data_IF_233597493717
#
_entry.id   IF_233597493717
#
_cell.length_a   1.000
_cell.length_b   1.000
_cell.length_c   1.000
_cell.angle_alpha   90.00
_cell.angle_beta   90.00
_cell.angle_gamma   90.00
#
_symmetry.space_group_name_H-M   'P 1'
#
loop_
_entity.id
_entity.type
_entity.pdbx_description
1 polymer ?
#
# COMPACT_ATOMS: atom_id res chain seq x y z
N UNK A 1 -3.44 40.15 0.10
CA UNK A 1 -4.57 39.18 0.45
C UNK A 1 -3.46 38.02 -0.39
N UNK A 2 -2.83 37.13 -0.11
CA UNK A 2 -2.09 36.52 -0.98
C UNK A 2 -2.73 35.35 0.22
N UNK A 3 -3.37 34.14 -0.41
CA UNK A 3 -4.21 33.02 -0.27
C UNK A 3 -3.00 32.10 -0.55
N UNK A 4 -2.33 31.11 0.72
CA UNK A 4 -1.13 30.12 0.08
C UNK A 4 -2.38 29.08 0.81
N UNK A 5 -2.52 28.46 -0.31
CA UNK A 5 -3.28 26.89 -0.06
C UNK A 5 -2.90 26.09 0.50
N UNK A 6 -2.73 25.90 1.66
CA UNK A 6 -1.75 24.77 2.87
C UNK A 6 -2.43 23.66 2.67
N UNK A 7 -2.04 22.38 1.73
CA UNK A 7 -2.79 20.80 1.53
C UNK A 7 -2.39 20.03 2.96
N UNK A 8 -3.23 19.28 3.50
CA UNK A 8 -3.41 19.06 4.68
C UNK A 8 -3.93 17.09 4.51
N UNK A 9 -2.87 16.19 4.49
CA UNK A 9 -3.02 14.85 4.68
C UNK A 9 -3.09 13.86 5.88
N UNK A 10 -4.03 13.33 5.86
CA UNK A 10 -4.34 12.71 7.44
C UNK A 10 -4.19 10.96 7.45
N UNK A 11 -3.41 10.56 8.33
CA UNK A 11 -3.22 9.11 8.43
C UNK A 11 -3.69 8.97 10.26
N UNK A 12 -4.44 7.96 10.42
CA UNK A 12 -4.72 7.49 11.42
C UNK A 12 -5.42 5.89 11.63
N UNK A 13 -4.18 4.72 11.97
CA UNK A 13 -4.86 3.66 12.59
C UNK A 13 -3.79 2.89 12.98
N UNK A 14 -4.63 1.82 14.14
CA UNK A 14 -4.50 1.13 15.14
C UNK A 14 -4.06 0.06 14.51
N UNK A 15 -3.13 -0.90 14.02
CA UNK A 15 -3.12 -2.58 13.36
C UNK A 15 -2.49 -2.97 14.58
N UNK A 16 -3.88 -3.97 14.97
CA UNK A 16 -3.89 -5.79 15.61
C UNK A 16 -4.09 -6.15 14.14
N UNK A 17 -2.78 -7.32 13.64
CA UNK A 17 -3.15 -8.36 12.84
C UNK A 17 -3.36 -9.64 13.71
N UNK A 18 -4.77 -10.09 13.44
CA UNK A 18 -5.00 -11.04 14.02
C UNK A 18 -5.41 -12.30 12.88
N UNK A 19 -4.33 -13.26 12.83
CA UNK A 19 -4.11 -14.57 12.34
C UNK A 19 -5.36 -15.43 13.43
N UNK A 20 -6.34 -15.76 12.66
CA UNK A 20 -6.99 -17.15 13.22
C UNK A 20 -7.15 -18.09 12.62
N UNK A 21 -6.06 -19.25 13.52
CA UNK A 21 -5.97 -20.55 13.30
C UNK A 21 -7.40 -21.38 12.78
N UNK A 22 -7.61 -21.56 11.82
CA UNK A 22 -9.28 -22.43 12.34
C UNK A 22 -8.17 -23.73 11.82
N UNK A 23 -7.91 -24.95 12.81
CA UNK A 23 -7.98 -26.25 12.75
C UNK A 23 -9.28 -26.75 12.67
N UNK A 24 -9.71 -27.29 11.64
CA UNK A 24 -10.96 -28.07 11.51
C UNK A 24 -10.27 -29.05 10.43
N UNK A 25 -10.25 -30.40 11.34
CA UNK A 25 -9.74 -31.96 10.33
C UNK A 25 -11.34 -32.07 9.46
N UNK A 26 -11.34 -31.52 8.24
CA UNK A 26 -12.15 -31.67 7.52
C UNK A 26 -11.74 -32.59 6.54
N UNK A 27 -11.71 -33.75 6.56
CA UNK A 27 -11.34 -35.16 5.60
C UNK A 27 -11.89 -34.81 4.10
N UNK A 28 -11.02 -34.45 3.28
CA UNK A 28 -10.93 -34.14 1.74
C UNK A 28 -9.94 -34.44 1.33
N UNK A 29 -9.59 -34.77 -0.04
CA UNK A 29 -8.01 -34.59 -0.90
C UNK A 29 -8.24 -33.28 -1.49
N UNK A 30 -6.90 -32.17 -0.65
CA UNK A 30 -7.15 -31.29 -1.20
C UNK A 30 -5.64 -30.98 -2.07
N UNK A 31 -5.31 -30.17 -3.40
CA UNK A 31 -4.47 -30.26 -4.16
C UNK A 31 -3.04 -29.43 -3.47
N UNK A 32 -3.30 -28.77 -2.33
CA UNK A 32 -2.29 -28.03 -1.44
C UNK A 32 -2.38 -28.14 -0.44
N UNK A 33 -1.76 -27.94 0.82
CA UNK A 33 -1.94 -28.17 2.05
C UNK A 33 -1.40 -26.49 2.65
N UNK A 34 -1.06 -25.81 2.12
CA UNK A 34 -1.04 -24.28 2.65
C UNK A 34 -0.92 -23.50 1.23
N UNK A 35 -1.73 -22.52 1.03
CA UNK A 35 -2.04 -21.61 -0.06
C UNK A 35 -1.85 -20.19 0.83
N UNK A 36 -0.55 -19.39 -0.43
CA UNK A 36 -0.34 -17.79 0.43
C UNK A 36 -0.24 -17.02 -0.87
N UNK A 37 -1.13 -16.14 -0.90
CA UNK A 37 -1.35 -15.01 -1.89
C UNK A 37 -0.69 -13.88 -1.56
N UNK A 38 -0.08 -13.17 -2.08
CA UNK A 38 1.08 -12.37 -2.21
C UNK A 38 2.40 -12.23 -1.84
N UNK A 39 3.20 -12.43 -2.95
CA UNK A 39 4.71 -12.39 -2.75
C UNK A 39 5.43 -10.97 -1.80
N UNK A 40 4.96 -10.51 -1.04
CA UNK A 40 5.49 -9.38 -0.60
C UNK A 40 6.41 -10.26 0.79
N UNK A 41 7.14 -9.25 1.15
CA UNK A 41 8.16 -9.79 2.35
C UNK A 41 7.28 -11.09 3.50
N UNK A 42 6.57 -10.80 3.96
CA UNK A 42 5.84 -11.48 4.70
C UNK A 42 4.93 -12.91 4.26
N UNK A 43 4.66 -12.74 2.64
CA UNK A 43 4.25 -14.30 2.37
C UNK A 43 5.16 -15.12 1.43
N UNK A 44 6.07 -14.46 0.98
CA UNK A 44 7.33 -15.21 0.51
C UNK A 44 8.10 -15.68 2.35
N UNK A 45 8.05 -15.22 3.60
CA UNK A 45 8.47 -15.61 4.03
C UNK A 45 7.47 -17.14 5.40
N UNK A 46 6.61 -16.67 5.03
CA UNK A 46 5.31 -17.69 5.20
C UNK A 46 5.58 -19.11 4.27
N UNK A 47 5.82 -18.73 3.09
CA UNK A 47 5.70 -19.82 2.35
C UNK A 47 6.94 -20.65 2.39
N UNK A 48 8.19 -20.29 2.64
CA UNK A 48 9.73 -21.23 2.41
C UNK A 48 9.27 -21.82 3.89
N UNK A 49 8.50 -21.61 4.76
CA UNK A 49 8.71 -21.90 6.36
C UNK A 49 7.99 -23.53 6.60
N UNK A 50 6.80 -22.99 5.29
CA UNK A 50 5.74 -24.44 5.54
C UNK A 50 6.64 -25.50 4.06
N UNK A 51 7.11 -25.19 3.34
CA UNK A 51 7.86 -25.67 2.40
C UNK A 51 8.85 -26.67 3.39
N UNK A 52 9.45 -26.04 4.36
CA UNK A 52 10.71 -26.84 5.38
C UNK A 52 10.17 -27.63 6.12
N UNK A 53 9.41 -27.58 6.30
CA UNK A 53 8.07 -28.52 7.54
C UNK A 53 7.46 -29.95 6.54
N UNK A 54 7.71 -29.49 5.15
CA UNK A 54 7.26 -30.88 4.46
C UNK A 54 5.74 -30.57 3.74
N UNK A 55 5.14 -29.45 3.49
CA UNK A 55 3.94 -29.03 3.32
C UNK A 55 3.76 -28.67 2.07
N UNK A 56 3.15 -28.76 1.31
CA UNK A 56 2.38 -28.77 -0.25
C UNK A 56 2.32 -27.71 -0.34
N UNK A 57 3.10 -26.58 -0.87
CA UNK A 57 2.79 -24.98 -0.67
C UNK A 57 2.43 -24.58 -1.92
N UNK A 58 1.37 -23.84 -2.57
CA UNK A 58 1.10 -22.60 -3.16
C UNK A 58 1.66 -21.18 -3.27
N UNK A 59 2.79 -21.08 -3.52
CA UNK A 59 2.62 -18.66 -3.45
C UNK A 59 1.83 -18.07 -4.94
N UNK A 60 0.78 -17.14 -4.81
CA UNK A 60 0.54 -16.64 -5.59
C UNK A 60 1.32 -15.35 -5.40
N UNK A 61 1.65 -15.23 -6.73
CA UNK A 61 2.71 -14.01 -6.84
C UNK A 61 3.03 -13.88 -8.45
N UNK A 62 2.62 -12.79 -8.98
CA UNK A 62 2.31 -12.65 -10.29
C UNK A 62 2.33 -11.29 -10.86
N UNK A 63 3.16 -10.65 -11.38
CA UNK A 63 3.58 -9.68 -11.87
C UNK A 63 4.01 -9.05 -13.45
N UNK A 64 3.08 -8.77 -14.31
CA UNK A 64 3.14 -8.84 -15.72
C UNK A 64 3.86 -7.79 -15.92
N UNK A 65 4.80 -8.34 -17.14
CA UNK A 65 5.82 -7.50 -17.97
C UNK A 65 5.20 -6.31 -18.61
N UNK A 66 5.41 -5.18 -18.74
CA UNK A 66 4.95 -4.38 -19.47
C UNK A 66 5.22 -4.39 -21.12
N UNK A 67 4.45 -3.70 -21.82
CA UNK A 67 4.77 -3.61 -23.67
C UNK A 67 6.02 -3.16 -23.97
N UNK A 68 7.21 -2.77 -23.38
CA UNK A 68 8.40 -2.21 -23.34
C UNK A 68 9.53 -3.09 -22.45
N UNK A 69 8.64 -4.16 -21.96
CA UNK A 69 9.92 -5.36 -21.81
C UNK A 69 9.78 -5.41 -20.18
N UNK A 70 9.56 -4.51 -19.37
CA UNK A 70 10.49 -3.97 -18.44
C UNK A 70 9.22 -4.69 -17.16
N UNK A 71 9.76 -5.85 -16.11
CA UNK A 71 9.59 -7.05 -15.03
C UNK A 71 10.26 -6.28 -13.69
N UNK A 72 9.17 -6.27 -12.76
CA UNK A 72 9.45 -5.91 -11.74
C UNK A 72 9.21 -7.35 -10.69
N UNK A 73 10.45 -8.07 -9.70
CA UNK A 73 10.09 -8.86 -9.06
C UNK A 73 10.25 -8.42 -7.51
N UNK A 74 9.87 -9.40 -6.97
CA UNK A 74 10.22 -9.51 -5.33
C UNK A 74 11.41 -8.52 -5.17
N UNK A 75 10.81 -7.59 -3.78
CA UNK A 75 11.99 -6.00 -3.46
C UNK A 75 12.24 -5.22 -4.20
N UNK A 76 12.24 -4.21 -3.14
CA UNK A 76 11.35 -2.72 -3.47
C UNK A 76 12.79 -1.96 -4.21
N UNK A 77 12.56 -0.27 -4.58
CA UNK A 77 13.38 0.68 -5.27
C UNK A 77 13.78 1.00 -4.45
N UNK A 78 15.58 1.04 -4.59
CA UNK A 78 16.26 2.53 -4.10
C UNK A 78 16.83 3.47 -5.88
N UNK A 79 16.30 4.46 -5.19
CA UNK A 79 16.68 5.82 -5.97
C UNK A 79 17.25 6.88 -5.06
N UNK A 80 18.33 6.89 -4.28
CA UNK A 80 18.66 8.02 -4.08
C UNK A 80 20.61 7.45 -4.41
N UNK A 81 21.45 6.55 -5.10
CA UNK A 81 22.63 6.35 -4.90
C UNK A 81 23.46 5.97 -6.25
N UNK A 82 22.45 6.21 -7.63
CA UNK A 82 23.08 6.03 -8.97
C UNK A 82 24.03 6.58 -9.39
N UNK A 83 24.44 7.93 -8.98
CA UNK A 83 25.58 8.85 -9.20
C UNK A 83 27.33 8.14 -8.21
N UNK A 84 27.18 7.15 -7.44
CA UNK A 84 27.63 6.70 -6.56
C UNK A 84 28.06 5.33 -7.32
N UNK A 85 27.33 4.94 -8.28
CA UNK A 85 27.20 3.57 -8.64
C UNK A 85 28.16 3.78 -9.94
N UNK A 86 28.25 4.94 -10.29
CA UNK A 86 28.92 5.10 -11.81
C UNK A 86 28.07 5.50 -13.10
N UNK A 87 26.82 6.14 -12.76
CA UNK A 87 25.57 6.39 -13.76
C UNK A 87 26.26 7.97 -14.49
N UNK A 88 26.43 7.85 -15.33
CA UNK A 88 26.46 9.27 -15.88
C UNK A 88 25.34 10.01 -15.94
N UNK A 89 24.74 10.98 -15.09
CA UNK A 89 23.92 11.68 -14.98
C UNK A 89 24.48 12.85 -15.35
N UNK A 90 23.94 13.75 -16.44
CA UNK A 90 24.64 14.86 -17.04
C UNK A 90 24.59 16.44 -15.85
N UNK A 91 23.30 16.14 -15.09
CA UNK A 91 23.80 16.94 -13.80
C UNK A 91 22.52 16.26 -12.91
N UNK A 92 22.51 16.25 -11.89
CA UNK A 92 21.02 15.74 -10.49
C UNK A 92 20.28 17.16 -10.45
N UNK A 93 20.74 18.33 -10.93
CA UNK A 93 19.72 19.09 -10.87
C UNK A 93 18.80 19.37 -12.14
N UNK A 94 19.27 18.93 -13.45
CA UNK A 94 18.46 18.66 -14.48
C UNK A 94 17.30 17.45 -14.13
N UNK A 95 17.65 16.59 -13.24
CA UNK A 95 16.65 15.03 -13.27
C UNK A 95 15.46 15.50 -12.82
N UNK A 96 14.30 16.02 -13.89
CA UNK A 96 12.98 16.16 -12.86
C UNK A 96 12.07 15.24 -13.00
N UNK A 97 11.42 14.58 -12.08
CA UNK A 97 9.90 13.80 -11.79
C UNK A 97 8.84 14.99 -12.22
N UNK A 98 8.18 14.24 -13.31
CA UNK A 98 6.82 14.26 -13.96
C UNK A 98 5.87 13.61 -12.99
N UNK A 99 5.30 14.80 -12.42
CA UNK A 99 4.19 13.75 -11.36
C UNK A 99 2.93 13.67 -12.19
N UNK A 100 2.63 13.70 -13.73
CA UNK A 100 1.52 13.08 -14.60
C UNK A 100 2.14 11.79 -15.22
N UNK A 101 3.70 12.04 -15.49
CA UNK A 101 3.84 10.46 -15.63
C UNK A 101 4.10 9.14 -14.64
N UNK A 102 4.43 9.97 -13.78
CA UNK A 102 4.28 9.16 -12.38
C UNK A 102 2.65 8.49 -11.90
N UNK A 103 1.62 9.80 -11.90
CA UNK A 103 0.21 9.11 -11.32
C UNK A 103 -0.12 8.06 -12.57
N UNK A 104 0.05 8.22 -13.87
CA UNK A 104 -0.32 7.38 -15.48
C UNK A 104 0.58 6.57 -15.02
N UNK A 105 1.73 5.85 -14.63
CA UNK A 105 2.15 4.82 -14.33
C UNK A 105 1.77 4.34 -13.31
N UNK A 106 1.35 4.61 -12.33
CA UNK A 106 0.45 3.71 -10.70
C UNK A 106 -0.94 3.34 -11.17
N UNK A 107 -1.68 4.50 -12.35
CA UNK A 107 -2.86 4.05 -12.70
C UNK A 107 -2.58 3.35 -13.51
N UNK A 108 -1.83 3.05 -14.45
CA UNK A 108 -1.97 1.72 -15.37
C UNK A 108 -1.11 0.38 -15.16
N UNK A 109 -0.49 0.96 -13.75
CA UNK A 109 -0.22 -0.99 -13.03
C UNK A 109 -1.49 -1.24 -12.42
N UNK A 110 -2.53 -0.39 -11.47
CA UNK A 110 -3.26 -0.65 -11.23
C UNK A 110 -5.06 -1.28 -11.81
N UNK A 111 -4.73 -0.94 -13.48
CA UNK A 111 -5.67 -1.31 -13.99
C UNK A 111 -5.01 -2.49 -14.96
N UNK A 112 -3.64 -2.73 -14.87
CA UNK A 112 -3.20 -3.61 -15.28
C UNK A 112 -3.29 -5.16 -14.34
N UNK A 113 -3.33 -4.78 -13.19
CA UNK A 113 -3.41 -5.88 -12.15
C UNK A 113 -4.64 -6.15 -12.07
N UNK A 114 -6.04 -5.44 -11.64
CA UNK A 114 -7.39 -5.58 -11.80
C UNK A 114 -7.53 -6.17 -13.06
N UNK A 115 -7.32 -5.90 -14.21
CA UNK A 115 -7.44 -7.08 -15.29
C UNK A 115 -6.58 -8.54 -15.08
N UNK A 116 -5.96 -8.46 -14.91
CA UNK A 116 -5.12 -9.74 -14.41
C UNK A 116 -5.70 -10.17 -13.28
N UNK A 117 -6.38 -10.27 -12.46
CA UNK A 117 -7.16 -10.69 -11.22
C UNK A 117 -8.09 -10.89 -12.17
N UNK A 118 -9.23 -9.90 -12.73
CA UNK A 118 -10.51 -10.45 -13.78
C UNK A 118 -10.48 -11.87 -14.06
N UNK A 119 -8.84 -11.85 -15.09
CA UNK A 119 -9.01 -12.83 -15.45
C UNK A 119 -8.77 -14.03 -15.03
N UNK A 120 -7.96 -14.32 -13.77
CA UNK A 120 -7.11 -15.28 -12.80
C UNK A 120 -8.36 -15.77 -12.57
N UNK A 121 -9.54 -14.88 -11.90
CA UNK A 121 -10.69 -15.64 -11.55
C UNK A 121 -12.19 -16.02 -11.91
N UNK A 122 -11.76 -15.52 -13.73
CA UNK A 122 -12.61 -16.41 -14.51
C UNK A 122 -11.95 -17.44 -14.77
N UNK A 123 -10.69 -17.92 -15.21
CA UNK A 123 -10.21 -19.23 -15.45
C UNK A 123 -9.91 -20.61 -14.41
N UNK A 124 -10.24 -19.80 -13.10
CA UNK A 124 -10.17 -20.52 -11.91
C UNK A 124 -12.43 -21.00 -11.69
N UNK A 125 -12.83 -19.89 -12.68
CA UNK A 125 -14.18 -19.98 -12.48
C UNK A 125 -15.03 -19.39 -11.38
N UNK A 126 -14.40 -18.82 -10.82
CA UNK A 126 -15.26 -17.65 -9.38
C UNK A 126 -16.10 -16.71 -10.10
N UNK A 127 -17.09 -16.44 -9.67
CA UNK A 127 -18.06 -15.44 -10.21
C UNK A 127 -17.83 -14.21 -9.48
N UNK A 128 -17.45 -13.24 -10.27
CA UNK A 128 -16.88 -12.02 -10.06
C UNK A 128 -18.47 -10.90 -10.07
N UNK A 129 -18.91 -10.62 -8.97
CA UNK A 129 -20.27 -9.34 -8.86
C UNK A 129 -19.22 -8.47 -8.30
N UNK A 130 -19.33 -7.22 -8.80
CA UNK A 130 -18.96 -6.16 -8.54
C UNK A 130 -20.63 -5.11 -8.04
N UNK A 131 -20.10 -5.50 -6.47
CA UNK A 131 -21.34 -4.83 -6.17
C UNK A 131 -21.27 -5.02 -4.13
N UNK A 132 -21.84 -3.97 -3.59
CA UNK A 132 -21.75 -3.95 -2.05
C UNK A 132 -22.51 -5.17 -1.49
N UNK A 133 -21.50 -5.53 -0.95
CA UNK A 133 -22.13 -6.68 0.31
C UNK A 133 -22.62 -6.19 1.58
N UNK A 134 -24.28 -6.54 1.92
CA UNK A 134 -24.92 -6.16 2.68
C UNK A 134 -25.93 -7.59 3.31
N UNK A 135 -25.54 -7.70 4.32
CA UNK A 135 -26.38 -9.08 5.21
C UNK A 135 -27.78 -8.46 5.71
N UNK A 136 -28.32 -9.16 4.55
CA UNK A 136 -30.12 -8.91 4.92
C UNK A 136 -30.90 -9.85 6.13
N UNK A 137 -29.75 -11.25 6.32
CA UNK A 137 -30.30 -11.71 7.54
C UNK A 137 -28.58 -13.09 7.60
N UNK A 138 -28.26 -13.77 8.14
CA UNK A 138 -27.25 -14.33 8.90
C UNK A 138 -26.91 -15.19 7.57
N UNK A 139 -27.41 -15.65 6.10
CA UNK A 139 -26.84 -16.10 5.21
C UNK A 139 -27.28 -15.66 3.86
N UNK A 140 -27.89 -14.30 4.00
CA UNK A 140 -28.07 -13.66 2.92
C UNK A 140 -27.84 -12.09 2.93
N UNK A 141 -26.87 -11.90 1.93
CA UNK A 141 -26.43 -10.62 1.19
C UNK A 141 -27.48 -10.68 -0.20
N UNK A 142 -26.74 -10.02 -1.30
CA UNK A 142 -27.64 -10.13 -2.49
C UNK A 142 -27.82 -11.23 -3.12
N UNK A 143 -26.94 -12.89 -2.40
CA UNK A 143 -26.84 -14.12 -2.76
C UNK A 143 -27.22 -14.61 -1.75
N UNK A 144 -27.66 -15.69 -1.17
CA UNK A 144 -27.38 -17.10 -0.58
C UNK A 144 -25.97 -17.76 -0.27
N UNK A 145 -26.04 -18.03 1.17
CA UNK A 145 -24.38 -18.53 0.70
C UNK A 145 -24.64 -19.16 2.33
N UNK A 146 -23.96 -20.58 2.57
CA UNK A 146 -24.12 -21.36 3.46
C UNK A 146 -23.18 -20.84 4.88
N UNK A 147 -21.90 -20.01 4.15
CA UNK A 147 -20.67 -19.47 5.10
C UNK A 147 -20.54 -18.31 3.98
N UNK A 148 -20.08 -16.98 5.04
CA UNK A 148 -19.73 -16.08 4.43
C UNK A 148 -18.45 -15.78 5.46
N UNK A 149 -17.54 -15.41 4.36
CA UNK A 149 -15.91 -14.49 4.96
C UNK A 149 -16.24 -12.96 4.34
N UNK A 150 -15.78 -12.06 5.97
CA UNK A 150 -15.63 -11.02 5.74
C UNK A 150 -14.21 -10.42 5.76
N UNK A 151 -14.23 -10.14 5.12
CA UNK A 151 -12.55 -9.36 4.35
C UNK A 151 -12.63 -7.73 4.16
N UNK A 152 -13.55 -7.18 4.57
CA UNK A 152 -13.66 -5.57 4.00
C UNK A 152 -12.27 -4.68 4.00
N UNK A 153 -11.52 -5.26 4.74
CA UNK A 153 -9.77 -4.33 5.15
C UNK A 153 -10.36 -2.93 5.64
N UNK A 154 -9.92 -2.22 5.69
CA UNK A 154 -9.83 -0.65 6.79
C UNK A 154 -9.59 0.44 5.69
N UNK A 155 -10.56 1.75 5.51
CA UNK A 155 -10.44 2.92 5.08
C UNK A 155 -9.74 4.14 6.05
N UNK A 156 -8.90 5.06 5.41
CA UNK A 156 -8.66 6.31 5.73
C UNK A 156 -9.81 6.90 6.83
N UNK A 157 -9.52 7.23 8.03
CA UNK A 157 -10.73 7.86 8.49
C UNK A 157 -10.10 10.02 8.35
N UNK A 158 -11.04 10.69 8.61
CA UNK A 158 -11.06 11.65 8.62
C UNK A 158 -11.24 12.29 9.70
N UNK A 159 -10.72 13.22 10.51
CA UNK A 159 -11.22 13.68 11.58
C UNK A 159 -11.93 14.16 11.86
N UNK A 160 -12.92 14.19 12.89
CA UNK A 160 -14.73 15.13 13.12
C UNK A 160 -13.53 16.62 13.69
N UNK A 161 -12.97 17.84 12.03
CA UNK A 161 -13.00 19.11 12.41
C UNK A 161 -13.61 19.84 11.32
N UNK A 162 -13.80 20.78 11.06
CA UNK A 162 -14.95 21.14 10.00
C UNK A 162 -13.71 21.53 8.60
N UNK A 163 -13.68 21.45 7.29
CA UNK A 163 -12.94 21.37 6.32
C UNK A 163 -12.05 20.06 5.86
N UNK A 164 -12.27 19.58 6.77
CA UNK A 164 -11.50 17.92 7.00
C UNK A 164 -11.75 16.92 5.76
N UNK A 165 -12.95 16.74 5.57
CA UNK A 165 -13.38 15.89 4.11
C UNK A 165 -13.73 16.78 3.14
N UNK A 166 -13.38 18.10 2.85
CA UNK A 166 -13.60 19.24 1.83
C UNK A 166 -12.08 19.31 1.10
N UNK A 167 -11.56 19.29 1.90
CA UNK A 167 -10.04 19.99 1.69
C UNK A 167 -8.98 19.55 1.99
N UNK A 168 -9.09 18.02 2.63
CA UNK A 168 -8.27 17.12 2.80
C UNK A 168 -8.11 15.96 2.25
N UNK A 169 -6.71 15.16 1.90
CA UNK A 169 -6.72 13.75 1.19
C UNK A 169 -6.32 12.96 1.79
N UNK A 170 -6.20 11.94 1.32
CA UNK A 170 -5.72 10.38 2.24
C UNK A 170 -4.41 9.89 1.20
N UNK A 171 -4.21 8.99 1.55
CA UNK A 171 -3.46 7.91 0.95
C UNK A 171 -3.94 7.46 -0.16
N UNK A 172 -5.40 6.97 -0.05
CA UNK A 172 -5.76 6.26 -1.00
C UNK A 172 -5.83 7.22 -2.40
N UNK A 173 -5.56 8.64 -1.99
CA UNK A 173 -6.07 9.64 -3.47
C UNK A 173 -4.82 10.15 -4.07
N UNK A 174 -3.92 9.91 -2.98
CA UNK A 174 -2.61 10.50 -3.28
C UNK A 174 -1.69 10.48 -4.65
N UNK A 175 -1.94 9.53 -5.43
CA UNK A 175 -1.36 8.79 -6.72
C UNK A 175 -2.90 8.85 -7.77
N UNK A 176 -3.81 9.36 -7.24
CA UNK A 176 -4.71 9.60 -8.31
C UNK A 176 -5.18 11.10 -8.22
N UNK A 177 -4.37 12.03 -7.76
CA UNK A 177 -4.53 13.53 -8.19
C UNK A 177 -3.84 13.65 -9.78
N UNK A 178 -4.14 14.56 -9.91
CA UNK A 178 -4.16 15.04 -11.37
C UNK A 178 -2.68 16.00 -11.44
N UNK A 179 -2.64 16.69 -9.83
CA UNK A 179 -1.61 17.87 -10.23
C UNK A 179 -0.98 17.34 -8.88
N UNK A 180 0.71 17.31 -8.74
CA UNK A 180 1.03 17.18 -7.21
C UNK A 180 0.77 18.02 -6.21
N UNK A 181 0.83 17.41 -4.76
CA UNK A 181 -0.32 18.15 -3.50
C UNK A 181 0.43 19.68 -3.23
N UNK A 182 1.74 19.24 -3.19
CA UNK A 182 2.68 20.69 -3.41
C UNK A 182 3.61 20.59 -1.94
N UNK A 183 3.41 21.82 -1.10
CA UNK A 183 2.99 21.80 0.28
C UNK A 183 2.27 21.28 0.79
N UNK A 184 2.96 20.35 1.59
CA UNK A 184 2.05 19.07 2.58
C UNK A 184 2.28 19.10 3.84
N UNK A 185 1.04 19.53 4.91
CA UNK A 185 1.19 19.33 5.94
C UNK A 185 0.07 17.40 6.08
N UNK A 186 1.25 16.46 6.31
CA UNK A 186 1.09 15.45 6.47
C UNK A 186 0.84 15.28 8.20
N UNK A 187 -0.51 14.92 8.45
CA UNK A 187 -1.07 14.55 9.97
C UNK A 187 -1.18 12.97 10.16
N UNK A 188 -0.32 12.99 10.95
CA UNK A 188 -0.49 11.38 11.64
C UNK A 188 1.30 11.08 11.12
N UNK A 189 1.95 10.45 12.22
CA UNK A 189 3.46 10.13 12.08
C UNK A 189 3.32 8.29 12.45
N UNK A 190 2.29 8.24 11.90
CA UNK A 190 2.17 6.41 11.70
C UNK A 190 3.12 6.13 10.48
N UNK A 191 3.64 5.19 10.13
CA UNK A 191 4.55 4.31 9.28
C UNK A 191 4.32 5.07 7.68
N UNK A 192 2.72 5.04 7.53
CA UNK A 192 1.85 5.52 6.33
C UNK A 192 2.52 6.97 6.02
N UNK A 193 2.60 7.49 7.28
CA UNK A 193 2.14 9.50 7.27
C UNK A 193 3.67 9.38 7.25
N UNK A 194 4.97 8.52 7.84
CA UNK A 194 6.29 9.18 7.50
C UNK A 194 6.80 8.65 6.19
N UNK A 195 6.07 7.91 5.34
CA UNK A 195 6.65 7.36 4.17
C UNK A 195 6.01 8.00 3.24
N UNK A 196 5.09 8.87 3.29
CA UNK A 196 4.43 9.99 2.50
C UNK A 196 5.09 11.23 2.50
N UNK A 197 5.44 11.29 3.20
CA UNK A 197 5.86 12.32 3.79
C UNK A 197 7.57 12.54 3.30
N UNK A 198 8.17 11.76 3.53
CA UNK A 198 9.41 11.19 3.25
C UNK A 198 9.56 10.81 1.51
N UNK A 199 8.52 10.92 1.06
CA UNK A 199 8.28 10.77 -0.73
C UNK A 199 8.01 12.14 -1.26
N UNK A 200 6.84 12.29 -0.58
CA UNK A 200 6.64 14.05 -0.86
C UNK A 200 7.90 14.84 -1.23
N UNK A 201 8.61 14.87 0.01
CA UNK A 201 10.02 15.86 -0.20
C UNK A 201 11.20 15.04 -0.85
N UNK A 202 11.48 13.85 -0.90
CA UNK A 202 12.15 12.89 -2.01
C UNK A 202 11.93 13.69 -3.20
N UNK A 203 11.03 14.11 -3.74
CA UNK A 203 10.02 14.24 -5.09
C UNK A 203 10.61 15.52 -5.26
N UNK A 204 11.08 16.55 -4.29
CA UNK A 204 10.96 18.12 -3.93
C UNK A 204 9.92 18.99 -3.58
N UNK A 205 8.95 18.22 -3.20
CA UNK A 205 7.51 18.92 -2.47
C UNK A 205 7.64 19.38 -1.09
N UNK A 206 7.67 20.05 -0.42
CA UNK A 206 7.94 20.58 1.17
C UNK A 206 7.01 19.53 1.87
N UNK A 207 7.23 18.71 2.63
CA UNK A 207 6.48 17.77 3.42
C UNK A 207 6.62 18.55 5.03
N UNK A 208 5.80 18.21 5.85
CA UNK A 208 6.03 18.49 7.12
C UNK A 208 4.99 17.94 8.00
N UNK A 209 5.47 17.00 9.42
CA UNK A 209 4.71 15.86 9.73
C UNK A 209 4.66 16.25 11.29
N UNK A 210 2.58 16.34 11.41
CA UNK A 210 2.24 16.99 12.83
C UNK A 210 1.90 15.63 13.40
N UNK A 211 2.75 15.72 14.33
CA UNK A 211 2.95 14.29 15.26
C UNK A 211 2.61 14.56 16.98
N UNK A 212 1.16 14.10 17.36
CA UNK A 212 0.22 13.99 18.44
C UNK A 212 1.48 13.98 19.40
N UNK A 213 2.30 13.03 19.20
CA UNK A 213 2.73 11.98 20.56
C UNK A 213 3.74 11.80 20.73
N UNK A 214 4.33 10.56 20.23
CA UNK A 214 5.32 9.79 19.58
C UNK A 214 5.36 9.03 18.54
N UNK A 215 6.10 9.73 17.00
CA UNK A 215 6.39 9.18 15.91
C UNK A 215 6.53 6.95 15.91
N UNK A 216 5.64 6.55 15.37
CA UNK A 216 5.69 5.69 15.08
C UNK A 216 5.59 4.66 16.35
N UNK A 217 4.16 5.01 16.63
CA UNK A 217 3.91 4.24 18.31
C UNK A 217 3.22 2.71 18.18
N UNK A 218 4.00 2.14 18.73
CA UNK A 218 3.98 0.61 18.76
C UNK A 218 5.52 -0.09 18.35
N UNK A 219 6.33 0.96 17.80
CA UNK A 219 7.50 0.47 17.42
C UNK A 219 8.95 0.45 18.55
N UNK A 220 9.91 0.03 18.68
CA UNK A 220 11.00 0.56 18.91
C UNK A 220 11.21 1.91 19.41
N UNK A 221 11.63 2.62 20.14
CA UNK A 221 11.67 4.11 20.28
C UNK A 221 13.08 4.51 19.86
N UNK A 222 14.00 3.90 20.18
CA UNK A 222 15.23 4.58 19.32
C UNK A 222 15.26 3.95 18.12
N UNK A 223 14.48 2.83 17.29
CA UNK A 223 14.67 2.75 15.83
C UNK A 223 13.74 4.02 15.46
N UNK A 224 12.68 4.30 15.78
CA UNK A 224 11.51 5.31 15.65
C UNK A 224 12.19 6.96 15.52
N UNK A 225 12.99 7.27 16.34
CA UNK A 225 13.75 8.40 16.62
C UNK A 225 15.21 8.74 15.63
N UNK A 226 15.78 6.99 15.22
CA UNK A 226 16.57 7.35 14.39
C UNK A 226 16.01 7.71 12.94
N UNK A 227 14.71 6.89 12.76
CA UNK A 227 13.91 7.31 11.66
C UNK A 227 13.68 8.82 11.20
N UNK A 228 13.38 10.04 12.51
CA UNK A 228 12.68 10.72 12.54
C UNK A 228 13.69 11.78 12.59
N UNK A 229 14.71 11.97 13.08
CA UNK A 229 16.23 12.47 12.73
C UNK A 229 16.82 12.28 10.99
N UNK A 230 16.59 11.35 11.00
CA UNK A 230 16.82 11.30 9.29
C UNK A 230 16.20 11.61 8.87
N UNK A 231 14.52 11.81 8.46
CA UNK A 231 13.88 13.09 8.06
C UNK A 231 13.85 14.43 7.79
N UNK A 232 14.09 14.61 9.72
CA UNK A 232 14.84 16.27 9.96
C UNK A 232 15.85 16.61 8.78
N UNK A 233 17.11 15.57 9.07
CA UNK A 233 18.73 16.21 8.53
C UNK A 233 17.79 16.37 6.68
N UNK A 234 17.04 14.92 6.20
CA UNK A 234 16.77 15.28 4.92
C UNK A 234 15.31 16.74 4.55
N UNK A 235 15.25 17.27 5.34
CA UNK A 235 14.36 18.29 5.34
C UNK A 235 12.87 18.30 5.32
N UNK A 236 12.32 17.47 6.29
CA UNK A 236 10.95 17.11 6.30
C UNK A 236 10.55 17.88 7.81
#
# INVERSE_FOLDING_TARGET
MVMVALRILLFLTHFGFYILWITGLVDGTFDYDLAVIGGGSGGLACAKEAINQGQRVAVLDYVQPSPQGTKWGLGGTCVNEAVSYGWQVPSLKDVHISWPALTEAVQNHIKSVNWVTRVDLRDKKIEYINGLGEFKDPHTIELTAKNVVIAVGGRPHYPDIPGAAEYCITSDDIFSLGHPPGKTLVVGAGYIGLECAGFLNAMGYAATVLVRSVPLRGFDQQMARMVTSEMEERGV
#
